data_IF_956791539900
#
_entry.id   IF_956791539900
#
_cell.length_a   1.000
_cell.length_b   1.000
_cell.length_c   1.000
_cell.angle_alpha   90.00
_cell.angle_beta   90.00
_cell.angle_gamma   90.00
#
_symmetry.space_group_name_H-M   'P 1'
#
loop_
_entity.id
_entity.type
_entity.pdbx_description
1 polymer ?
#
# COMPACT_ATOMS: atom_id res chain seq x y z
N UNK A 1 13.52 -54.05 -12.67
CA UNK A 1 14.19 -53.05 -11.81
C UNK A 1 14.68 -52.39 -12.07
N UNK A 2 14.34 -50.90 -12.22
CA UNK A 2 14.14 -49.91 -13.01
C UNK A 2 12.86 -48.92 -13.44
N UNK A 3 12.01 -48.58 -12.50
CA UNK A 3 11.16 -47.71 -12.60
C UNK A 3 11.82 -46.20 -12.72
N UNK A 4 11.67 -45.82 -13.92
CA UNK A 4 12.23 -44.48 -14.53
C UNK A 4 10.72 -43.24 -14.12
N UNK A 5 10.99 -42.61 -13.11
CA UNK A 5 10.40 -41.96 -12.22
C UNK A 5 9.25 -40.59 -13.34
N UNK A 6 8.26 -40.64 -13.83
CA UNK A 6 7.48 -39.23 -14.54
C UNK A 6 7.54 -38.03 -13.54
N UNK A 7 8.51 -37.17 -13.95
CA UNK A 7 8.77 -36.18 -12.57
C UNK A 7 6.99 -35.12 -13.26
N UNK A 8 6.40 -35.03 -12.95
CA UNK A 8 5.44 -34.23 -13.49
C UNK A 8 5.79 -32.78 -13.36
N UNK A 9 5.50 -32.05 -14.64
CA UNK A 9 5.70 -30.56 -14.11
C UNK A 9 4.34 -29.83 -14.75
N UNK A 10 4.13 -29.41 -13.47
CA UNK A 10 2.58 -29.04 -13.49
C UNK A 10 2.53 -27.25 -13.09
N UNK A 11 2.49 -27.28 -14.69
CA UNK A 11 2.13 -26.25 -15.32
C UNK A 11 0.59 -25.64 -14.99
N UNK A 12 1.09 -25.10 -13.31
CA UNK A 12 -0.33 -24.21 -13.12
C UNK A 12 -0.61 -22.74 -14.30
N UNK A 13 -1.57 -23.02 -15.42
CA UNK A 13 -2.41 -22.39 -15.76
C UNK A 13 -2.97 -20.89 -14.99
N UNK A 14 -2.52 -19.58 -14.99
CA UNK A 14 -3.01 -18.73 -14.49
C UNK A 14 -4.48 -18.06 -14.99
N UNK A 15 -5.28 -18.51 -14.05
CA UNK A 15 -6.62 -18.00 -14.57
C UNK A 15 -7.11 -16.90 -14.67
N UNK A 16 -7.95 -16.35 -15.22
CA UNK A 16 -8.61 -15.25 -14.92
C UNK A 16 -10.19 -14.78 -14.53
N UNK A 17 -10.63 -14.21 -13.59
CA UNK A 17 -11.67 -13.93 -12.94
C UNK A 17 -12.14 -12.93 -12.63
N UNK A 18 -13.61 -12.23 -13.33
CA UNK A 18 -14.11 -11.76 -13.61
C UNK A 18 -15.39 -11.10 -12.29
N UNK A 19 -16.03 -9.99 -11.72
CA UNK A 19 -16.91 -10.17 -11.10
C UNK A 19 -17.39 -8.87 -10.02
N UNK A 20 -18.32 -8.54 -9.20
CA UNK A 20 -18.68 -8.11 -8.18
C UNK A 20 -17.82 -8.35 -7.03
N UNK A 21 -17.47 -7.35 -6.19
CA UNK A 21 -17.22 -8.55 -5.48
C UNK A 21 -19.03 -8.01 -3.89
N UNK A 22 -18.95 -9.26 -3.50
CA UNK A 22 -20.37 -9.32 -2.87
C UNK A 22 -20.02 -9.07 -1.16
N UNK A 23 -18.77 -9.34 -0.70
CA UNK A 23 -18.86 -9.55 0.77
C UNK A 23 -17.68 -9.84 0.95
N UNK A 24 -17.05 -9.10 2.33
CA UNK A 24 -15.54 -9.42 2.30
C UNK A 24 -16.07 -9.85 3.68
N UNK A 25 -15.33 -11.38 3.98
CA UNK A 25 -15.30 -12.12 5.08
C UNK A 25 -14.40 -11.60 6.14
N UNK A 26 -13.23 -11.45 5.72
CA UNK A 26 -12.10 -11.21 6.30
C UNK A 26 -11.54 -10.22 5.56
N UNK A 27 -10.52 -8.98 6.30
CA UNK A 27 -9.44 -8.16 5.54
C UNK A 27 -8.82 -7.71 6.45
N UNK A 28 -7.68 -8.61 6.46
CA UNK A 28 -6.63 -7.31 7.11
C UNK A 28 -5.68 -6.20 6.95
N UNK A 29 -5.96 -5.29 7.78
CA UNK A 29 -5.17 -3.74 7.58
C UNK A 29 -3.69 -3.77 7.53
N UNK A 30 -3.24 -5.04 8.32
CA UNK A 30 -2.15 -4.82 7.85
C UNK A 30 -0.72 -5.50 6.92
N UNK A 31 -1.79 -6.59 6.64
CA UNK A 31 -0.83 -7.25 5.23
C UNK A 31 -1.61 -7.10 4.02
N UNK A 32 -3.38 -6.85 3.87
CA UNK A 32 -3.50 -6.66 2.53
C UNK A 32 -4.50 -8.56 2.37
N UNK A 33 -4.31 -9.22 3.32
CA UNK A 33 -5.10 -10.40 2.79
C UNK A 33 -6.70 -10.61 2.85
N UNK A 34 -7.24 -10.49 2.35
CA UNK A 34 -8.70 -10.56 1.78
C UNK A 34 -9.36 -12.26 1.93
N UNK A 35 -10.16 -12.63 2.44
CA UNK A 35 -11.28 -13.34 2.01
C UNK A 35 -12.55 -12.95 1.78
N UNK A 36 -12.57 -13.13 0.54
CA UNK A 36 -14.04 -11.79 0.20
C UNK A 36 -14.88 -13.51 -0.83
N UNK A 37 -16.23 -13.06 -1.07
CA UNK A 37 -17.08 -13.59 -2.10
C UNK A 37 -17.45 -12.72 -3.16
N UNK A 38 -17.04 -13.22 -4.91
CA UNK A 38 -17.24 -12.56 -5.85
C UNK A 38 -18.29 -12.95 -6.34
N UNK A 39 -19.37 -12.58 -7.04
CA UNK A 39 -20.59 -12.74 -8.04
C UNK A 39 -19.79 -12.08 -9.72
N UNK A 40 -19.97 -13.26 -10.35
CA UNK A 40 -19.86 -13.58 -11.63
C UNK A 40 -20.71 -12.84 -12.71
N UNK A 41 -20.35 -12.04 -13.88
CA UNK A 41 -21.58 -11.79 -14.80
C UNK A 41 -22.72 -12.42 -14.92
N UNK A 42 -22.49 -13.66 -15.06
CA UNK A 42 -23.11 -14.79 -15.71
C UNK A 42 -23.82 -15.90 -14.85
N UNK A 43 -22.63 -16.12 -13.85
CA UNK A 43 -23.38 -17.10 -12.27
C UNK A 43 -24.16 -16.69 -11.50
N UNK A 44 -24.82 -17.05 -10.83
CA UNK A 44 -26.01 -17.45 -9.56
C UNK A 44 -25.15 -17.21 -8.44
N UNK A 45 -24.15 -18.20 -8.25
CA UNK A 45 -22.78 -18.86 -7.58
C UNK A 45 -21.97 -17.65 -7.39
N UNK A 46 -21.79 -17.74 -5.79
CA UNK A 46 -21.12 -16.30 -4.90
C UNK A 46 -19.41 -17.50 -5.07
N UNK A 47 -18.24 -16.82 -5.99
CA UNK A 47 -16.98 -17.50 -5.51
C UNK A 47 -16.71 -16.97 -4.58
N UNK A 48 -15.98 -18.29 -3.95
CA UNK A 48 -14.73 -17.62 -2.66
C UNK A 48 -13.27 -17.27 -3.35
N UNK A 49 -12.84 -15.82 -2.77
CA UNK A 49 -11.67 -15.48 -3.33
C UNK A 49 -10.66 -14.82 -2.28
N UNK A 50 -9.51 -15.68 -2.32
CA UNK A 50 -8.73 -15.08 -1.36
C UNK A 50 -7.04 -14.80 -1.77
N UNK A 51 -6.41 -13.80 -1.47
CA UNK A 51 -5.14 -13.07 -1.82
C UNK A 51 -5.32 -11.78 -1.08
N UNK A 52 -3.86 -11.55 -1.48
CA UNK A 52 -3.88 -10.23 -1.08
C UNK A 52 -3.95 -8.85 -1.87
N UNK A 53 -5.16 -8.15 -1.37
CA UNK A 53 -5.73 -6.94 -2.00
C UNK A 53 -5.13 -5.63 -1.48
N UNK A 54 -4.84 -4.77 -2.15
CA UNK A 54 -5.65 -3.07 -1.21
C UNK A 54 -7.33 -3.01 -0.58
N UNK A 55 -7.16 -2.03 -0.25
CA UNK A 55 -8.43 -1.40 0.70
C UNK A 55 -9.47 -1.60 -0.25
N UNK A 56 -10.24 -2.88 -0.71
CA UNK A 56 -11.39 -2.52 -1.63
C UNK A 56 -12.98 -2.26 -1.14
N UNK A 57 -13.87 -1.97 -1.62
CA UNK A 57 -15.10 -2.50 -1.40
C UNK A 57 -15.62 -3.17 -1.91
N UNK A 58 -17.24 -3.48 -0.98
CA UNK A 58 -18.23 -4.24 -1.75
C UNK A 58 -19.06 -3.59 -2.98
N UNK A 59 -19.53 -4.30 -3.69
CA UNK A 59 -19.62 -3.48 -4.73
C UNK A 59 -18.96 -2.96 -6.25
N UNK A 60 -17.41 -2.64 -5.58
CA UNK A 60 -16.64 -2.78 -7.21
C UNK A 60 -16.29 -4.12 -7.47
N UNK A 61 -16.16 -3.68 -9.11
CA UNK A 61 -15.90 -4.90 -9.93
C UNK A 61 -14.44 -5.23 -9.97
N UNK A 62 -14.11 -6.50 -9.69
CA UNK A 62 -12.77 -6.59 -9.13
C UNK A 62 -12.24 -7.63 -11.05
N UNK A 63 -11.21 -7.62 -11.53
CA UNK A 63 -10.62 -8.66 -12.04
C UNK A 63 -9.60 -9.32 -11.59
N UNK A 64 -9.49 -10.64 -11.56
CA UNK A 64 -8.67 -11.44 -10.35
C UNK A 64 -8.01 -12.18 -11.50
N UNK A 65 -6.58 -12.72 -11.29
CA UNK A 65 -5.55 -13.46 -11.92
C UNK A 65 -4.89 -14.12 -10.94
N UNK A 66 -5.26 -15.44 -11.35
CA UNK A 66 -4.69 -16.63 -9.93
C UNK A 66 -4.97 -18.18 -10.59
N UNK A 67 -5.51 -19.11 -9.31
CA UNK A 67 -5.88 -20.39 -9.75
C UNK A 67 -6.56 -20.76 -8.60
N UNK A 68 -7.39 -21.64 -9.09
CA UNK A 68 -7.96 -22.19 -7.98
C UNK A 68 -7.42 -23.51 -6.96
N UNK A 69 -8.05 -23.49 -5.67
CA UNK A 69 -7.57 -24.07 -4.77
C UNK A 69 -8.48 -24.41 -3.65
N UNK A 70 -8.40 -25.84 -3.38
CA UNK A 70 -9.22 -26.16 -2.27
C UNK A 70 -9.00 -26.46 -1.16
N UNK A 71 -9.48 -25.54 -0.01
CA UNK A 71 -9.34 -25.59 1.18
C UNK A 71 -9.80 -26.63 2.41
N UNK A 72 -9.41 -27.21 3.23
CA UNK A 72 -10.09 -28.70 4.11
C UNK A 72 -11.18 -28.39 4.70
N UNK A 73 -11.71 -26.82 5.00
CA UNK A 73 -12.81 -26.96 5.66
C UNK A 73 -13.88 -25.55 5.07
N UNK A 74 -13.38 -24.87 4.03
CA UNK A 74 -13.86 -24.41 3.62
C UNK A 74 -14.36 -24.59 1.61
N UNK A 75 -13.70 -25.36 1.23
CA UNK A 75 -13.74 -25.60 0.01
C UNK A 75 -13.39 -24.98 -1.24
N UNK A 76 -14.55 -25.09 -2.22
CA UNK A 76 -13.28 -24.52 -3.36
C UNK A 76 -13.55 -22.95 -3.24
N UNK A 77 -12.01 -22.64 -3.62
CA UNK A 77 -12.07 -20.94 -3.64
C UNK A 77 -10.73 -20.79 -4.95
N UNK A 78 -11.22 -19.33 -5.24
CA UNK A 78 -9.85 -18.87 -6.17
C UNK A 78 -8.98 -17.83 -5.77
N UNK A 79 -7.53 -18.49 -5.54
CA UNK A 79 -6.29 -17.79 -4.90
C UNK A 79 -5.76 -16.76 -5.84
N UNK A 80 -5.95 -15.67 -5.95
CA UNK A 80 -5.66 -14.63 -6.95
C UNK A 80 -4.38 -13.90 -6.06
N UNK A 81 -3.02 -14.06 -7.38
CA UNK A 81 -2.04 -13.51 -6.87
C UNK A 81 -1.98 -11.84 -7.55
N UNK A 82 -2.92 -11.67 -8.34
CA UNK A 82 -2.75 -10.26 -9.10
C UNK A 82 -4.51 -9.89 -9.26
N UNK A 83 -4.82 -8.89 -8.78
CA UNK A 83 -6.38 -8.11 -8.94
C UNK A 83 -6.27 -6.74 -9.69
N UNK A 84 -7.10 -6.26 -10.25
CA UNK A 84 -7.46 -4.82 -10.71
C UNK A 84 -8.54 -4.22 -10.05
N UNK A 85 -9.19 -3.27 -9.15
CA UNK A 85 -10.41 -2.98 -8.77
C UNK A 85 -10.90 -2.16 -10.11
N UNK A 86 -12.28 -1.96 -10.24
CA UNK A 86 -12.60 -1.15 -10.93
C UNK A 86 -14.08 -0.74 -10.18
N UNK A 87 -14.31 0.80 -9.95
CA UNK A 87 -15.50 1.49 -9.38
C UNK A 87 -16.43 0.73 -10.07
N UNK A 88 -17.70 0.47 -9.54
CA UNK A 88 -19.12 0.09 -10.08
C UNK A 88 -19.83 1.02 -11.17
N UNK A 89 -19.96 0.41 -12.25
CA UNK A 89 -20.53 0.95 -13.63
C UNK A 89 -22.05 0.41 -13.24
N UNK A 90 -22.90 -0.56 -12.43
CA UNK A 90 -23.65 -0.73 -12.46
C UNK A 90 -24.55 -0.61 -11.73
N UNK A 91 -26.30 -0.20 -11.50
CA UNK A 91 -26.81 0.03 -10.87
C UNK A 91 -26.88 -0.84 -9.46
N UNK A 92 -26.70 -2.24 -9.47
CA UNK A 92 -26.40 -3.38 -8.41
C UNK A 92 -25.13 -3.19 -7.37
N UNK A 93 -24.10 -2.61 -8.48
CA UNK A 93 -22.35 -2.43 -7.73
C UNK A 93 -22.89 -1.29 -7.12
N UNK A 94 -23.25 -0.36 -7.56
CA UNK A 94 -23.04 0.92 -6.71
C UNK A 94 -24.17 1.04 -5.61
N UNK A 95 -25.25 0.39 -5.43
CA UNK A 95 -25.92 0.13 -4.29
C UNK A 95 -25.21 -0.60 -3.10
N UNK A 96 -24.35 -1.43 -3.75
CA UNK A 96 -24.18 -1.81 -2.58
C UNK A 96 -22.34 -1.62 -2.22
N UNK A 97 -22.06 -0.52 -3.48
CA UNK A 97 -20.90 -0.15 -2.87
C UNK A 97 -21.00 1.45 -1.84
N UNK A 98 -22.57 1.93 -2.04
CA UNK A 98 -22.90 2.98 -1.19
C UNK A 98 -23.02 2.07 0.06
N UNK A 99 -23.63 1.09 0.35
CA UNK A 99 -23.92 0.53 1.06
C UNK A 99 -22.83 -0.51 1.97
N UNK A 100 -21.85 -0.06 1.36
CA UNK A 100 -20.21 -0.81 1.97
C UNK A 100 -20.50 -0.45 3.50
N UNK A 101 -20.67 0.49 4.09
CA UNK A 101 -20.12 1.12 5.19
C UNK A 101 -19.15 2.09 5.01
N UNK A 102 -18.91 2.43 3.47
CA UNK A 102 -18.06 3.80 3.33
C UNK A 102 -18.33 4.85 3.48
N UNK A 103 -19.85 5.35 3.90
CA UNK A 103 -20.28 6.48 4.23
C UNK A 103 -20.92 6.41 5.41
N UNK A 104 -20.62 6.74 6.33
CA UNK A 104 -21.53 7.00 8.06
C UNK A 104 -22.93 6.98 7.51
N UNK A 105 -23.59 6.43 8.13
CA UNK A 105 -25.38 6.85 7.96
C UNK A 105 -25.72 6.48 7.01
N UNK A 106 -25.11 6.08 5.63
CA UNK A 106 -25.84 5.27 4.45
C UNK A 106 -25.93 3.74 4.58
N UNK A 107 -27.12 3.53 4.98
CA UNK A 107 -27.08 1.85 4.64
C UNK A 107 -28.03 1.80 3.33
N UNK A 108 -28.29 0.49 3.36
CA UNK A 108 -29.00 -0.16 2.26
C UNK A 108 -30.27 0.59 1.49
N UNK A 109 -31.07 1.23 3.17
CA UNK A 109 -32.36 1.96 2.47
C UNK A 109 -31.79 3.32 1.62
N UNK A 110 -31.18 4.28 1.93
CA UNK A 110 -30.70 5.00 1.11
C UNK A 110 -30.07 4.96 -0.21
N UNK A 111 -28.72 3.80 -0.16
CA UNK A 111 -28.16 3.54 -0.86
C UNK A 111 -28.98 3.17 -2.10
N UNK A 112 -30.28 2.21 -1.82
CA UNK A 112 -31.66 2.12 -2.60
C UNK A 112 -31.85 3.45 -3.14
N UNK A 113 -32.61 4.45 -2.39
CA UNK A 113 -33.34 5.80 -3.21
C UNK A 113 -32.37 6.51 -3.64
N UNK A 114 -30.73 6.68 -3.78
CA UNK A 114 -30.04 7.20 -4.47
C UNK A 114 -29.71 6.61 -5.74
N UNK A 115 -29.75 5.59 -5.49
CA UNK A 115 -29.44 5.17 -6.93
C UNK A 115 -30.99 4.64 -7.78
N UNK A 116 -31.93 4.64 -7.22
CA UNK A 116 -33.28 4.68 -8.09
C UNK A 116 -33.54 5.94 -8.69
N UNK A 117 -33.53 6.82 -8.28
CA UNK A 117 -32.96 8.09 -8.28
C UNK A 117 -32.15 8.49 -9.79
N UNK A 118 -30.97 8.34 -9.50
CA UNK A 118 -29.43 8.54 -10.04
C UNK A 118 -29.61 7.28 -11.41
N UNK A 119 -29.72 6.48 -11.01
CA UNK A 119 -29.22 5.09 -11.89
C UNK A 119 -27.74 5.20 -12.09
N UNK A 120 -27.12 4.70 -12.51
CA UNK A 120 -25.64 4.38 -13.19
C UNK A 120 -24.66 5.55 -12.95
N UNK A 121 -25.59 7.30 -13.29
CA UNK A 121 -24.71 8.46 -13.06
C UNK A 121 -24.46 8.57 -11.69
N UNK A 122 -24.87 7.46 -10.36
CA UNK A 122 -24.69 8.20 -9.35
C UNK A 122 -23.69 8.67 -8.60
N UNK A 123 -22.64 7.87 -9.21
CA UNK A 123 -21.27 8.30 -8.80
C UNK A 123 -20.47 9.84 -9.11
N UNK A 124 -21.14 9.72 -10.17
CA UNK A 124 -20.95 11.08 -11.46
C UNK A 124 -21.89 12.34 -10.61
N UNK A 125 -23.04 11.75 -9.80
CA UNK A 125 -23.66 12.93 -9.45
C UNK A 125 -22.89 13.54 -8.06
N UNK A 126 -22.59 12.51 -7.44
CA UNK A 126 -21.63 12.31 -5.98
C UNK A 126 -20.31 13.38 -6.37
N UNK A 127 -19.90 12.79 -7.80
CA UNK A 127 -18.46 13.86 -7.61
C UNK A 127 -18.37 15.04 -8.16
N UNK A 128 -19.54 15.54 -9.12
CA UNK A 128 -19.53 16.58 -9.62
C UNK A 128 -21.00 17.54 -9.50
N UNK A 129 -22.00 16.88 -8.87
CA UNK A 129 -22.91 17.54 -8.36
C UNK A 129 -24.00 16.94 -7.60
N UNK A 130 -23.27 16.95 -6.28
CA UNK A 130 -23.46 16.61 -5.07
C UNK A 130 -24.92 17.55 -4.32
N UNK A 131 -25.43 18.39 -4.96
CA UNK A 131 -26.40 19.15 -4.42
C UNK A 131 -27.58 18.87 -4.72
N UNK A 132 -27.25 17.93 -5.82
CA UNK A 132 -28.68 16.90 -6.29
C UNK A 132 -28.99 16.08 -5.57
N UNK A 133 -28.01 15.43 -4.54
CA UNK A 133 -28.54 14.44 -3.37
C UNK A 133 -29.75 15.14 -2.90
N UNK A 134 -29.95 16.07 -2.73
CA UNK A 134 -31.07 16.86 -1.61
C UNK A 134 -32.27 16.62 -2.54
N UNK A 135 -32.65 16.17 -3.77
CA UNK A 135 -33.83 15.95 -4.19
C UNK A 135 -34.38 14.60 -4.32
N UNK A 136 -33.52 13.59 -3.40
CA UNK A 136 -33.97 12.79 -2.99
C UNK A 136 -34.14 12.77 -1.35
N UNK A 137 -35.48 12.18 -0.78
CA UNK A 137 -36.37 12.41 0.22
C UNK A 137 -35.57 11.99 1.22
N UNK A 138 -35.22 12.50 2.14
CA UNK A 138 -34.74 12.48 3.64
C UNK A 138 -33.00 12.46 3.68
N UNK A 139 -32.52 12.99 2.37
CA UNK A 139 -31.03 13.06 2.50
C UNK A 139 -31.31 14.78 2.25
N UNK A 140 -30.85 15.58 3.35
CA UNK A 140 -30.57 16.58 4.43
C UNK A 140 -29.15 17.67 3.70
N UNK A 141 -29.24 18.38 3.43
CA UNK A 141 -27.68 19.37 3.34
C UNK A 141 -26.67 18.62 3.74
N UNK A 142 -26.93 18.16 5.78
CA UNK A 142 -25.45 17.55 6.34
C UNK A 142 -25.55 16.39 5.87
N UNK A 143 -26.45 15.49 5.43
CA UNK A 143 -26.32 14.07 4.63
C UNK A 143 -25.66 14.18 3.23
N UNK A 144 -26.00 15.04 2.31
CA UNK A 144 -25.35 15.55 1.16
C UNK A 144 -23.61 16.39 1.34
N UNK A 145 -23.32 16.67 2.24
CA UNK A 145 -22.17 17.03 1.92
C UNK A 145 -21.58 15.77 3.41
N UNK A 146 -21.77 14.88 4.01
CA UNK A 146 -21.13 13.79 4.22
C UNK A 146 -21.01 12.77 3.36
N UNK A 147 -22.17 12.30 2.43
CA UNK A 147 -21.92 11.61 0.92
C UNK A 147 -20.42 12.27 0.62
N UNK A 148 -20.33 13.69 0.01
CA UNK A 148 -19.57 13.92 -0.68
C UNK A 148 -18.25 14.05 0.05
N UNK A 149 -18.42 14.24 1.22
CA UNK A 149 -16.54 14.26 2.09
C UNK A 149 -16.20 12.86 2.23
N UNK A 150 -16.88 11.69 2.15
CA UNK A 150 -16.41 10.59 2.32
C UNK A 150 -16.10 10.11 1.36
N UNK A 151 -17.19 10.60 0.01
CA UNK A 151 -16.72 9.98 -1.85
C UNK A 151 -15.72 11.29 -1.69
N UNK A 152 -14.92 12.20 -1.63
CA UNK A 152 -13.50 12.29 -2.03
C UNK A 152 -12.47 12.15 -1.01
N UNK A 153 -12.58 11.14 0.07
CA UNK A 153 -11.80 10.86 1.16
C UNK A 153 -11.26 9.68 0.06
N UNK A 154 -12.34 8.80 0.06
CA UNK A 154 -12.03 7.35 -0.71
C UNK A 154 -11.03 7.73 -1.61
N UNK A 155 -11.96 8.73 -2.40
CA UNK A 155 -11.47 8.64 -4.00
C UNK A 155 -9.33 9.01 -4.09
N UNK A 156 -9.06 10.36 -3.05
CA UNK A 156 -8.38 10.53 -2.53
C UNK A 156 -7.36 9.10 -2.34
N UNK A 157 -7.88 8.48 -1.39
CA UNK A 157 -7.18 7.44 -0.57
C UNK A 157 -6.40 6.46 -1.91
N UNK A 158 -7.52 6.25 -2.55
CA UNK A 158 -7.42 5.32 -3.96
C UNK A 158 -6.42 5.91 -5.06
N UNK A 159 -6.17 6.99 -5.26
CA UNK A 159 -5.41 7.96 -6.32
C UNK A 159 -4.16 7.75 -5.70
N UNK A 160 -3.81 8.38 -4.77
CA UNK A 160 -2.55 7.61 -3.58
C UNK A 160 -1.76 6.04 -3.84
N UNK A 161 -3.42 5.14 -3.67
CA UNK A 161 -2.46 4.01 -3.92
C UNK A 161 -1.96 3.39 -5.83
N UNK A 162 -2.94 4.16 -6.11
CA UNK A 162 -2.85 3.83 -7.25
C UNK A 162 -1.40 4.74 -8.06
N UNK A 163 -1.26 6.04 -7.63
CA UNK A 163 0.51 6.48 -7.90
C UNK A 163 1.31 5.91 -7.69
N UNK A 164 1.21 5.21 -6.05
CA UNK A 164 2.29 4.45 -5.57
C UNK A 164 2.66 3.12 -5.79
N UNK A 165 1.60 2.79 -6.83
CA UNK A 165 1.66 1.44 -7.52
C UNK A 165 2.12 1.47 -8.92
N UNK A 166 2.38 2.41 -9.62
CA UNK A 166 3.28 3.24 -10.78
C UNK A 166 4.54 2.98 -10.56
N UNK A 167 5.11 3.42 -9.06
CA UNK A 167 6.42 3.33 -8.53
C UNK A 167 6.66 1.97 -8.42
N UNK A 168 6.18 1.06 -8.56
CA UNK A 168 6.55 -0.60 -7.63
C UNK A 168 6.24 -0.38 -6.36
N UNK A 169 5.35 0.06 -5.68
CA UNK A 169 4.63 -0.30 -4.45
C UNK A 169 4.17 -1.56 -4.24
N UNK A 170 4.45 -2.30 -3.06
CA UNK A 170 3.42 -3.41 -3.92
C UNK A 170 1.79 -2.74 -2.80
N UNK A 171 1.19 -3.71 -2.53
CA UNK A 171 0.10 -3.39 -2.13
C UNK A 171 0.26 -2.97 -0.44
N UNK A 172 0.52 -4.01 0.13
CA UNK A 172 0.65 -3.96 1.27
C UNK A 172 1.20 -3.25 2.14
N UNK A 173 2.77 -2.45 1.13
CA UNK A 173 3.21 -1.05 1.72
C UNK A 173 2.72 0.07 1.09
N UNK A 174 1.68 0.39 0.34
CA UNK A 174 0.48 1.55 0.08
C UNK A 174 -0.21 1.23 0.92
N UNK A 175 -0.69 0.25 1.64
CA UNK A 175 -1.90 0.29 2.67
C UNK A 175 -0.47 0.98 3.87
N UNK A 176 0.21 0.15 4.30
CA UNK A 176 0.99 1.18 5.77
C UNK A 176 1.26 2.38 5.08
N UNK A 177 1.54 2.76 4.06
CA UNK A 177 1.86 4.49 3.93
C UNK A 177 0.72 5.55 4.04
N UNK A 178 -0.65 4.65 3.63
CA UNK A 178 -1.62 5.52 3.45
C UNK A 178 -2.30 5.73 4.58
N UNK A 179 -1.95 4.59 5.76
CA UNK A 179 -2.46 4.41 7.16
C UNK A 179 -1.57 5.06 7.71
N UNK A 180 -0.16 5.67 7.66
CA UNK A 180 0.42 6.85 8.32
C UNK A 180 0.40 7.96 8.05
N UNK A 181 -0.07 7.96 6.69
CA UNK A 181 0.28 9.54 5.91
C UNK A 181 -1.13 10.18 5.11
N UNK A 182 -2.00 9.03 4.81
CA UNK A 182 -3.12 9.42 4.11
C UNK A 182 -3.33 10.19 3.12
N UNK A 183 -4.08 11.35 2.73
CA UNK A 183 -3.79 12.11 1.76
C UNK A 183 -2.15 12.52 1.41
N UNK A 184 -1.02 12.85 2.40
CA UNK A 184 -0.26 13.48 2.40
C UNK A 184 0.89 12.27 1.89
N UNK A 185 0.87 11.36 1.90
CA UNK A 185 1.42 10.00 1.40
C UNK A 185 2.51 9.90 0.34
N UNK A 186 1.10 11.01 -1.12
CA UNK A 186 2.37 11.00 -2.52
C UNK A 186 3.38 12.05 -1.96
N UNK A 187 3.20 13.52 -1.17
CA UNK A 187 4.07 14.26 -1.13
C UNK A 187 5.13 14.26 -0.27
N UNK A 188 4.87 13.14 1.21
CA UNK A 188 6.33 13.16 1.71
C UNK A 188 6.89 12.06 1.30
N UNK A 189 6.77 11.22 -0.04
CA UNK A 189 7.89 10.81 -0.65
C UNK A 189 8.18 11.21 -2.19
N UNK A 190 7.50 12.05 -2.60
CA UNK A 190 8.33 13.01 -3.66
C UNK A 190 9.36 14.27 -2.78
N UNK A 191 8.89 14.40 -1.52
CA UNK A 191 10.02 15.56 -0.65
C UNK A 191 10.91 14.82 -0.05
N UNK A 192 10.56 13.90 0.81
CA UNK A 192 11.19 13.01 1.87
C UNK A 192 10.98 11.97 1.74
N UNK A 193 11.67 11.08 1.17
CA UNK A 193 11.05 9.64 1.06
C UNK A 193 11.72 8.87 1.82
N UNK A 194 12.95 8.79 2.70
CA UNK A 194 13.79 8.26 3.45
C UNK A 194 13.47 7.96 4.27
N UNK A 195 12.40 9.62 4.62
CA UNK A 195 11.83 9.56 6.46
C UNK A 195 10.87 8.04 6.44
N UNK A 196 10.41 7.81 5.72
CA UNK A 196 9.40 6.34 5.92
C UNK A 196 10.32 5.17 6.34
N UNK A 197 11.61 5.11 6.35
CA UNK A 197 12.26 3.85 7.55
C UNK A 197 11.71 4.03 9.11
N UNK A 198 12.36 5.79 9.30
CA UNK A 198 12.09 5.80 10.65
C UNK A 198 10.85 5.70 10.99
N UNK A 199 9.70 5.90 10.02
CA UNK A 199 7.85 6.01 10.65
C UNK A 199 7.42 4.87 10.34
N UNK A 200 7.81 4.14 9.06
CA UNK A 200 6.81 3.25 8.87
C UNK A 200 7.42 1.68 9.18
N UNK A 201 6.96 1.13 10.27
CA UNK A 201 7.88 -0.53 10.23
C UNK A 201 7.62 -1.34 9.55
N UNK A 202 8.75 -1.97 9.22
CA UNK A 202 8.79 -2.54 8.18
C UNK A 202 9.12 -2.56 6.55
N UNK A 203 9.44 -0.96 6.59
CA UNK A 203 10.05 -0.50 5.63
C UNK A 203 11.54 -0.25 5.86
N UNK A 204 12.28 -1.14 5.21
CA UNK A 204 13.90 -0.73 5.48
C UNK A 204 14.77 0.03 4.71
N UNK A 205 15.78 0.78 4.01
CA UNK A 205 16.54 1.52 3.21
C UNK A 205 16.42 0.72 1.64
N UNK A 206 16.79 -0.06 1.56
CA UNK A 206 16.41 -0.77 0.49
C UNK A 206 15.26 -0.74 -0.53
N UNK A 207 14.29 -0.61 0.20
CA UNK A 207 12.97 -0.46 -0.15
C UNK A 207 12.56 0.83 -0.28
N UNK A 208 12.77 1.74 0.79
CA UNK A 208 12.64 3.14 0.42
C UNK A 208 13.44 4.13 -0.54
N UNK A 209 14.73 3.29 -1.02
CA UNK A 209 15.63 3.80 -1.72
C UNK A 209 15.17 2.92 -3.48
N UNK A 210 14.56 1.99 -3.33
CA UNK A 210 13.62 1.88 -4.88
C UNK A 210 13.08 2.34 -4.84
N UNK A 211 12.29 3.01 -4.03
CA UNK A 211 10.73 3.70 -4.05
C UNK A 211 11.28 5.22 -4.80
N UNK A 212 12.47 5.98 -3.97
CA UNK A 212 12.93 7.47 -4.29
C UNK A 212 13.53 7.69 -5.80
N UNK A 213 14.38 6.51 -6.01
CA UNK A 213 14.64 6.33 -7.40
C UNK A 213 13.53 5.91 -8.07
N UNK A 214 13.02 5.54 -7.96
CA UNK A 214 11.53 5.43 -8.95
C UNK A 214 11.25 6.30 -9.30
N UNK A 215 10.79 7.24 -8.38
CA UNK A 215 10.52 8.64 -8.17
C UNK A 215 10.95 9.73 -8.76
N UNK A 216 12.41 9.14 -9.03
CA UNK A 216 13.32 10.38 -10.22
C UNK A 216 14.43 11.50 -8.77
N UNK A 217 14.38 10.59 -7.84
CA UNK A 217 15.30 11.20 -7.12
C UNK A 217 17.12 10.84 -7.47
N UNK A 218 17.74 12.40 -7.44
CA UNK A 218 19.25 11.85 -7.99
C UNK A 218 19.83 11.04 -6.93
N UNK A 219 20.35 9.60 -7.86
CA UNK A 219 21.26 9.09 -6.95
C UNK A 219 22.43 9.34 -6.06
N UNK A 220 23.21 10.22 -6.26
CA UNK A 220 24.05 10.64 -5.14
C UNK A 220 23.50 11.96 -4.33
N UNK A 221 22.03 12.35 -4.42
CA UNK A 221 21.54 13.18 -3.64
C UNK A 221 21.76 13.21 -1.73
N UNK A 222 22.12 14.27 -1.28
CA UNK A 222 22.39 14.31 0.08
C UNK A 222 21.33 13.56 0.81
N UNK A 223 20.05 13.31 0.63
CA UNK A 223 19.09 12.64 1.13
C UNK A 223 19.18 11.43 1.10
N UNK A 224 19.62 10.82 0.22
CA UNK A 224 20.05 9.20 -0.30
C UNK A 224 21.05 8.99 0.25
N UNK A 225 22.43 9.55 0.45
CA UNK A 225 23.83 9.44 1.02
C UNK A 225 23.61 9.23 2.44
N UNK A 226 22.88 10.19 3.44
CA UNK A 226 22.78 10.29 4.59
C UNK A 226 21.83 8.80 5.21
N UNK A 227 20.21 8.58 4.23
CA UNK A 227 19.77 7.64 4.38
C UNK A 227 20.99 6.24 4.75
N UNK A 228 21.34 5.93 3.78
CA UNK A 228 22.40 4.93 3.52
C UNK A 228 23.43 5.01 4.29
N UNK A 229 24.31 5.99 4.86
CA UNK A 229 25.29 6.19 6.07
C UNK A 229 24.77 5.65 7.38
N UNK A 230 23.55 6.33 7.09
CA UNK A 230 22.38 5.64 8.75
C UNK A 230 22.37 4.19 8.92
N UNK A 231 21.96 3.51 7.60
CA UNK A 231 21.39 2.35 7.44
C UNK A 231 22.52 1.74 7.75
N UNK A 232 23.88 1.96 6.90
CA UNK A 232 25.19 1.16 7.40
C UNK A 232 25.36 1.34 8.79
N UNK A 233 25.52 2.23 9.79
CA UNK A 233 25.66 2.39 10.82
C UNK A 233 24.55 1.33 11.64
N UNK A 234 23.13 1.30 11.51
CA UNK A 234 22.21 0.85 12.31
C UNK A 234 22.66 -0.92 11.47
N UNK A 235 23.32 -1.06 10.63
CA UNK A 235 23.32 -2.98 10.37
C UNK A 235 24.48 -3.21 10.78
N UNK A 236 25.91 -2.27 11.79
CA UNK A 236 26.68 -2.46 12.64
C UNK A 236 26.45 -2.65 14.03
N UNK A 237 25.41 -2.37 14.50
CA UNK A 237 24.90 -2.40 15.83
C UNK A 237 23.92 -3.63 15.71
N UNK A 238 23.35 -3.79 14.36
CA UNK A 238 22.58 -5.39 14.37
C UNK A 238 23.51 -6.51 14.33
N UNK A 239 24.47 -6.12 13.86
CA UNK A 239 25.76 -7.28 13.85
C UNK A 239 26.52 -7.41 15.53
N UNK A 240 25.85 -6.70 16.22
CA UNK A 240 26.68 -6.27 17.36
C UNK A 240 27.67 -5.51 17.98
N UNK A 241 28.38 -4.36 17.09
CA UNK A 241 28.86 -3.27 17.18
C UNK A 241 28.58 -2.44 17.75
N UNK A 242 28.90 -1.85 18.98
CA UNK A 242 28.77 -0.22 19.43
C UNK A 242 29.18 0.70 19.18
N UNK A 243 30.10 0.53 18.52
CA UNK A 243 30.72 1.70 17.68
C UNK A 243 31.93 1.30 16.18
N UNK A 244 31.52 1.80 15.42
CA UNK A 244 32.09 1.61 14.05
C UNK A 244 33.59 2.67 13.85
N UNK A 245 34.74 1.93 13.07
CA UNK A 245 35.46 3.19 12.43
C UNK A 245 34.89 3.89 11.45
N UNK A 246 34.89 5.26 11.11
CA UNK A 246 34.46 5.84 10.47
C UNK A 246 34.74 6.06 8.95
N UNK A 247 35.98 5.36 8.58
CA UNK A 247 36.60 5.30 7.34
C UNK A 247 35.71 3.98 6.76
N UNK A 248 35.77 2.57 7.65
CA UNK A 248 35.45 1.63 7.27
C UNK A 248 33.25 2.13 7.34
N UNK A 249 33.15 3.28 8.17
CA UNK A 249 31.62 3.27 7.59
C UNK A 249 31.10 4.04 6.49
N UNK A 250 32.21 4.95 5.70
CA UNK A 250 32.80 5.62 4.89
C UNK A 250 32.30 4.53 3.34
N UNK A 251 33.18 3.56 3.63
CA UNK A 251 33.50 2.46 2.36
C UNK A 251 32.02 1.86 2.20
N UNK A 252 31.74 0.87 3.45
CA UNK A 252 30.52 0.43 3.59
C UNK A 252 28.76 1.22 2.63
N UNK A 253 28.98 2.00 3.27
CA UNK A 253 28.26 2.86 2.72
C UNK A 253 28.01 3.71 1.37
N UNK A 254 29.55 3.65 0.92
CA UNK A 254 29.86 4.41 -0.44
C UNK A 254 29.51 2.96 -1.17
N UNK A 255 29.43 1.68 -0.82
CA UNK A 255 29.67 0.16 -1.79
C UNK A 255 27.87 0.37 -1.97
N UNK A 256 27.43 0.07 -0.51
CA UNK A 256 25.87 0.24 -0.58
C UNK A 256 25.37 0.97 -1.72
N UNK A 257 25.66 2.48 -1.39
CA UNK A 257 25.29 3.36 -2.15
C UNK A 257 25.58 3.44 -3.97
N UNK A 258 26.72 2.72 -4.24
CA UNK A 258 27.46 3.09 -5.47
C UNK A 258 27.67 4.51 -5.77
N UNK A 259 28.11 5.24 -4.80
CA UNK A 259 28.30 6.27 -4.64
C UNK A 259 29.92 6.96 -4.11
N UNK A 260 30.73 7.84 -4.26
CA UNK A 260 32.08 8.44 -4.23
C UNK A 260 32.09 8.44 -3.12
N UNK A 261 33.04 7.95 -2.10
CA UNK A 261 33.73 7.58 -0.61
C UNK A 261 33.70 8.95 -0.41
N UNK A 262 33.82 10.08 -0.86
CA UNK A 262 34.44 11.35 -0.84
C UNK A 262 33.28 12.65 -0.46
N UNK A 263 31.93 11.80 -1.06
CA UNK A 263 30.33 12.44 -0.89
C UNK A 263 30.16 11.76 0.33
N UNK A 264 29.80 10.85 0.35
CA UNK A 264 29.70 9.93 1.79
C UNK A 264 30.63 10.67 2.99
N UNK A 265 31.82 10.92 3.12
CA UNK A 265 32.56 11.24 4.20
C UNK A 265 32.11 12.89 4.44
N UNK A 266 31.54 13.52 3.04
CA UNK A 266 31.07 14.95 3.60
C UNK A 266 29.52 15.34 4.39
N UNK A 267 28.99 14.19 3.91
CA UNK A 267 27.86 13.92 4.39
C UNK A 267 27.54 12.88 5.75
N UNK A 268 28.38 12.22 6.16
CA UNK A 268 29.32 11.44 7.31
C UNK A 268 29.37 12.72 8.53
N UNK A 269 30.09 13.66 7.74
CA UNK A 269 30.23 15.04 8.75
C UNK A 269 29.42 15.89 9.11
N UNK A 270 28.05 16.10 7.82
CA UNK A 270 27.21 16.66 8.64
C UNK A 270 26.13 16.07 9.47
N UNK A 271 25.93 15.37 8.94
CA UNK A 271 25.51 13.90 9.97
C UNK A 271 25.62 14.43 11.56
N UNK A 272 27.40 14.19 11.67
CA UNK A 272 27.91 14.20 12.77
C UNK A 272 27.56 15.68 13.51
N UNK A 273 27.38 16.80 12.38
CA UNK A 273 26.88 18.32 12.93
C UNK A 273 25.19 18.30 13.62
N UNK A 274 24.59 17.81 12.33
CA UNK A 274 22.90 17.70 12.73
C UNK A 274 22.67 16.68 14.33
N UNK A 275 23.60 16.23 14.81
CA UNK A 275 23.78 15.57 16.23
C UNK A 275 22.88 13.85 15.25
N UNK A 276 22.92 13.49 15.00
CA UNK A 276 22.43 12.20 14.33
C UNK A 276 23.12 10.68 13.79
N UNK A 277 24.69 11.08 14.60
CA UNK A 277 25.50 10.58 14.59
C UNK A 277 27.08 11.31 15.94
N UNK A 278 27.37 10.62 16.82
CA UNK A 278 28.18 10.82 17.75
C UNK A 278 29.74 9.97 17.48
N UNK A 279 30.39 10.88 17.91
CA UNK A 279 32.04 10.14 18.65
C UNK A 279 32.32 9.53 19.80
N UNK A 280 32.57 8.16 19.47
CA UNK A 280 32.89 7.16 20.89
C UNK A 280 34.32 7.64 21.10
N UNK A 281 35.10 7.20 20.12
CA UNK A 281 36.56 7.40 20.51
C UNK A 281 37.39 7.78 18.83
N UNK A 282 38.65 8.58 18.68
CA UNK A 282 39.02 9.20 17.75
C UNK A 282 39.17 8.39 16.35
N UNK A 283 38.40 8.97 15.44
CA UNK A 283 37.80 8.12 14.17
C UNK A 283 37.00 7.05 14.75
N UNK A 284 35.95 7.00 15.29
CA UNK A 284 35.47 5.74 16.04
C UNK A 284 33.79 6.80 15.99
N UNK A 285 32.82 6.19 15.57
CA UNK A 285 31.37 6.58 15.22
C UNK A 285 30.06 5.71 15.88
N UNK A 286 29.26 6.39 16.17
CA UNK A 286 28.51 5.17 16.71
C UNK A 286 27.04 6.30 17.04
N UNK A 287 25.39 5.42 17.32
CA UNK A 287 24.21 6.29 17.28
C UNK A 287 24.44 6.81 18.58
N UNK A 288 23.76 7.96 18.61
CA UNK A 288 23.60 8.84 19.87
C UNK A 288 22.79 8.56 20.67
N UNK A 289 21.83 7.14 20.38
CA UNK A 289 20.65 6.37 21.58
C UNK A 289 22.04 5.56 22.35
N UNK A 290 22.69 4.88 21.67
CA UNK A 290 23.63 3.73 21.76
C UNK A 290 24.37 4.38 22.75
N UNK A 291 25.15 5.89 22.36
CA UNK A 291 25.61 6.08 23.70
C UNK A 291 25.04 6.94 24.72
N UNK A 292 23.96 6.68 24.84
CA UNK A 292 23.12 7.47 25.76
C UNK A 292 22.77 6.05 27.11
N UNK A 293 23.20 4.87 26.86
CA UNK A 293 22.57 3.28 27.56
C UNK A 293 24.16 2.98 28.02
N UNK A 294 25.41 3.57 27.67
CA UNK A 294 26.53 3.37 28.34
C UNK A 294 27.28 4.49 29.67
#
# INVERSE_FOLDING_TARGET
>A
MGDQETGNTNNQQSESLEGVLERITFYNEENGFLIGKLKGQTKAAEIAVVGKAPKVQCGETLVLTGSWTTHPKHGRQFSFTSLKSKLPASAYGIRKYLASGLIHGIGKTYANKIVDHFGADTLRVISEESGRLKEIEGIGKLRAKSIKEAWEEQKAVREVMMFLQTYGVTDALCLRLVRKYGNSAKTILETEPYRIIREVKGIGFKTADKIALNLGLASNGPARIDAGVLHTLQESEDEGHTHVERRELALNAANLLEADATDVENRIDALMKEGEMVTSKADWVQNPISARAE
#
